data_IF_965373468683
#
_entry.id   IF_965373468683
#
_cell.length_a   1.000
_cell.length_b   1.000
_cell.length_c   1.000
_cell.angle_alpha   90.00
_cell.angle_beta   90.00
_cell.angle_gamma   90.00
#
_symmetry.space_group_name_H-M   'P 1'
#
loop_
_entity.id
_entity.type
_entity.pdbx_description
1 polymer ?
#
# COMPACT_ATOMS: atom_id res chain seq x y z
N UNK A 1 13.84 -22.24 18.90
CA UNK A 1 12.62 -21.62 18.00
C UNK A 1 11.13 -22.19 18.42
N UNK A 2 10.74 -22.81 19.07
CA UNK A 2 9.41 -23.52 19.19
C UNK A 2 9.10 -22.19 20.50
N UNK A 3 9.80 -22.13 22.17
CA UNK A 3 9.92 -20.99 22.78
C UNK A 3 10.14 -19.63 22.29
N UNK A 4 9.83 -19.26 21.27
CA UNK A 4 10.15 -17.94 20.46
C UNK A 4 9.22 -17.48 19.77
N UNK A 5 8.07 -18.32 19.08
CA UNK A 5 6.83 -18.19 18.42
C UNK A 5 5.74 -18.18 19.41
N UNK A 6 5.74 -18.95 20.74
CA UNK A 6 4.71 -18.49 22.06
C UNK A 6 4.51 -16.99 22.40
N UNK A 7 5.97 -16.38 22.23
CA UNK A 7 6.16 -15.27 22.94
C UNK A 7 5.08 -13.75 21.58
N UNK A 8 4.55 -14.61 20.65
CA UNK A 8 3.41 -13.54 19.51
C UNK A 8 1.78 -14.03 20.08
N UNK A 9 2.09 -15.04 20.87
CA UNK A 9 0.36 -15.52 21.42
C UNK A 9 -0.11 -14.58 22.72
N UNK A 10 1.14 -13.68 23.49
CA UNK A 10 1.05 -13.38 24.72
C UNK A 10 0.38 -12.09 24.20
N UNK A 11 -0.90 -11.71 24.93
CA UNK A 11 -1.20 -10.53 24.82
C UNK A 11 -1.43 -9.67 26.20
N UNK A 12 -0.75 -9.99 27.29
CA UNK A 12 -0.88 -9.71 28.49
C UNK A 12 0.87 -9.02 28.86
N UNK A 13 1.17 -7.86 29.10
CA UNK A 13 2.47 -6.95 29.38
C UNK A 13 3.20 -7.97 30.41
N UNK A 14 2.29 -8.37 31.82
CA UNK A 14 2.88 -9.08 32.68
C UNK A 14 4.03 -10.47 32.39
N UNK A 15 3.13 -11.20 31.54
CA UNK A 15 3.28 -12.74 31.37
C UNK A 15 4.28 -12.90 29.98
N UNK A 16 4.33 -11.55 29.18
CA UNK A 16 5.42 -10.77 28.36
C UNK A 16 6.86 -10.77 29.14
N UNK A 17 6.86 -9.71 30.10
CA UNK A 17 7.92 -9.42 30.86
C UNK A 17 8.74 -11.01 31.12
N UNK A 18 7.96 -11.83 31.92
CA UNK A 18 8.13 -13.04 32.14
C UNK A 18 8.70 -13.93 31.44
N UNK A 19 8.04 -14.23 29.80
CA UNK A 19 8.85 -14.90 28.59
C UNK A 19 10.27 -14.09 28.06
N UNK A 20 9.96 -12.99 28.06
CA UNK A 20 11.08 -11.98 27.45
C UNK A 20 12.58 -12.43 28.35
N UNK A 21 12.33 -12.47 29.61
CA UNK A 21 12.87 -13.11 30.88
C UNK A 21 13.31 -14.17 30.71
N UNK A 22 12.64 -14.67 30.48
CA UNK A 22 13.59 -16.41 30.04
C UNK A 22 14.48 -16.78 28.97
N UNK A 23 13.94 -15.44 27.88
CA UNK A 23 15.22 -15.86 26.26
C UNK A 23 15.73 -14.31 26.38
N UNK A 24 15.99 -13.89 27.44
CA UNK A 24 16.87 -12.38 27.39
C UNK A 24 18.11 -12.98 27.34
N UNK A 25 18.95 -14.24 27.00
CA UNK A 25 19.84 -14.78 26.92
C UNK A 25 20.50 -14.94 25.41
N UNK A 26 19.44 -15.20 24.57
CA UNK A 26 19.10 -15.46 22.93
C UNK A 26 18.97 -14.48 22.20
N UNK A 27 18.62 -13.23 22.59
CA UNK A 27 17.92 -12.17 21.64
C UNK A 27 18.70 -11.07 22.54
N UNK A 28 18.44 -9.93 21.99
CA UNK A 28 18.17 -8.20 21.52
C UNK A 28 16.85 -8.16 22.47
N UNK A 29 17.50 -7.26 23.01
CA UNK A 29 16.08 -6.40 24.02
C UNK A 29 15.86 -4.90 24.00
N UNK A 30 14.94 -4.47 23.28
CA UNK A 30 15.22 -3.12 22.73
C UNK A 30 13.94 -2.40 23.77
N UNK A 31 14.00 -1.24 23.99
CA UNK A 31 12.90 -0.55 25.10
C UNK A 31 13.37 0.91 24.74
N UNK A 32 12.33 1.51 24.01
CA UNK A 32 12.06 2.85 23.44
C UNK A 32 11.11 3.84 24.20
N UNK A 33 10.98 4.49 24.36
CA UNK A 33 9.42 5.08 25.04
C UNK A 33 9.19 6.24 23.88
N UNK A 34 7.82 7.11 23.63
CA UNK A 34 7.70 7.70 23.20
C UNK A 34 6.57 8.66 24.11
N UNK A 35 6.31 10.03 23.77
CA UNK A 35 6.08 10.79 24.58
C UNK A 35 6.14 10.60 26.19
N UNK A 36 5.68 9.59 26.83
CA UNK A 36 5.72 8.97 28.17
C UNK A 36 5.82 7.50 28.73
N UNK A 37 6.65 7.21 29.56
CA UNK A 37 6.30 5.80 29.91
C UNK A 37 5.20 4.99 30.06
N UNK A 38 4.15 6.01 30.54
CA UNK A 38 2.93 5.92 31.45
C UNK A 38 3.12 6.41 33.08
N UNK A 39 2.04 7.28 32.91
CA UNK A 39 1.58 7.75 34.89
C UNK A 39 0.90 6.52 35.86
N UNK A 40 0.48 5.55 35.42
CA UNK A 40 -0.68 4.26 35.70
C UNK A 40 0.20 3.23 35.92
N UNK A 41 1.67 3.07 35.59
CA UNK A 41 2.41 1.93 35.13
C UNK A 41 2.11 1.47 36.76
N UNK A 42 1.53 0.00 36.83
CA UNK A 42 1.97 -0.95 38.41
C UNK A 42 2.96 -0.89 38.64
N UNK A 43 3.48 -1.04 39.74
CA UNK A 43 4.91 -1.32 40.63
C UNK A 43 5.46 -2.93 40.40
N UNK A 44 4.85 -3.73 39.53
CA UNK A 44 5.05 -4.70 39.32
C UNK A 44 5.80 -5.02 38.01
N UNK A 45 4.99 -4.27 37.37
CA UNK A 45 5.66 -4.21 35.66
C UNK A 45 7.03 -3.24 35.76
N UNK A 46 7.07 -2.48 36.74
CA UNK A 46 8.16 -1.39 36.79
C UNK A 46 9.37 -2.44 37.07
N UNK A 47 8.97 -3.13 38.30
CA UNK A 47 9.90 -4.10 38.75
C UNK A 47 10.51 -5.02 37.91
N UNK A 48 9.46 -5.86 37.09
CA UNK A 48 9.94 -7.02 35.90
C UNK A 48 10.60 -6.20 34.73
N UNK A 49 10.03 -5.28 34.69
CA UNK A 49 11.25 -4.31 33.72
C UNK A 49 12.74 -4.15 34.41
N UNK A 50 13.07 -3.65 35.31
CA UNK A 50 14.12 -3.48 36.63
C UNK A 50 15.16 -5.24 36.42
N UNK A 51 14.06 -6.46 36.73
CA UNK A 51 14.40 -7.39 36.62
C UNK A 51 15.15 -8.38 35.61
N UNK A 52 14.88 -7.32 33.78
CA UNK A 52 15.36 -7.63 32.88
C UNK A 52 16.78 -6.87 32.91
N UNK A 53 17.30 -5.94 33.89
CA UNK A 53 18.74 -5.39 33.83
C UNK A 53 18.29 -3.56 33.56
N UNK A 54 17.39 -3.10 33.44
CA UNK A 54 17.08 -1.80 33.13
C UNK A 54 16.37 -0.56 34.20
N UNK A 55 17.39 -1.17 34.75
CA UNK A 55 17.68 -0.21 36.58
C UNK A 55 17.24 1.34 36.52
N UNK A 56 17.68 1.80 34.99
CA UNK A 56 17.51 3.47 34.96
C UNK A 56 15.95 3.74 34.88
N UNK A 57 15.29 2.62 34.15
CA UNK A 57 14.09 2.42 34.14
C UNK A 57 12.92 3.43 34.87
N UNK A 58 12.19 4.70 34.81
CA UNK A 58 11.06 5.28 35.82
C UNK A 58 9.71 5.35 34.95
N UNK A 59 9.08 5.33 35.85
CA UNK A 59 7.38 5.79 34.84
C UNK A 59 7.40 7.14 35.32
N UNK A 60 8.12 8.20 35.66
CA UNK A 60 8.15 9.32 35.67
C UNK A 60 7.60 10.08 34.01
N UNK A 61 6.86 10.76 34.53
CA UNK A 61 6.23 11.73 33.28
C UNK A 61 6.81 11.93 32.23
N UNK A 62 6.87 11.81 31.20
CA UNK A 62 7.97 12.53 30.15
C UNK A 62 9.36 12.49 29.81
N UNK A 63 9.59 11.23 30.70
CA UNK A 63 10.80 10.76 30.77
C UNK A 63 10.62 10.41 29.79
N UNK A 64 11.89 10.52 28.63
CA UNK A 64 12.31 9.56 27.15
C UNK A 64 13.77 8.64 28.11
N UNK A 65 13.47 7.33 27.12
CA UNK A 65 13.74 6.41 27.70
C UNK A 65 14.83 5.77 26.12
N UNK A 66 16.15 5.25 26.63
CA UNK A 66 16.51 3.89 25.77
C UNK A 66 17.40 2.63 26.38
N UNK A 67 16.73 1.67 26.30
CA UNK A 67 17.14 0.84 27.08
C UNK A 67 17.68 -0.24 25.92
N UNK A 68 19.13 -1.07 25.83
CA UNK A 68 19.47 -1.87 24.91
C UNK A 68 20.19 -3.43 25.79
N UNK A 69 19.30 -4.66 25.63
CA UNK A 69 20.12 -6.00 25.99
C UNK A 69 20.55 -6.57 24.50
N UNK A 70 21.83 -7.04 25.30
CA UNK A 70 21.91 -7.71 23.98
C UNK A 70 22.67 -9.47 24.87
N UNK A 71 22.01 -10.44 24.53
CA UNK A 71 22.84 -12.25 25.34
C UNK A 71 23.29 -11.85 26.60
N UNK A 72 22.20 -11.45 27.56
CA UNK A 72 22.72 -11.42 28.77
C UNK A 72 23.11 -10.33 29.27
N UNK A 73 23.35 -9.49 28.62
CA UNK A 73 24.51 -8.04 28.98
C UNK A 73 23.27 -6.66 28.60
N UNK A 74 23.39 -5.75 29.32
CA UNK A 74 22.76 -4.21 29.51
C UNK A 74 23.82 -3.27 28.32
N UNK A 75 23.69 -3.63 27.31
CA UNK A 75 24.24 -2.19 26.60
C UNK A 75 24.19 -0.88 26.73
N UNK A 76 22.97 -0.73 26.88
CA UNK A 76 22.48 0.71 26.89
C UNK A 76 21.49 0.41 27.99
N UNK A 77 21.50 1.32 29.26
CA UNK A 77 20.57 2.07 29.86
C UNK A 77 20.17 3.21 30.40
N UNK A 78 19.43 4.05 29.60
CA UNK A 78 19.71 5.60 29.79
C UNK A 78 18.24 6.22 30.13
N UNK A 79 17.70 6.91 31.02
CA UNK A 79 16.40 7.93 31.28
C UNK A 79 17.45 9.24 30.97
N UNK A 80 16.82 9.94 30.41
CA UNK A 80 16.73 11.57 29.91
C UNK A 80 16.90 11.92 31.22
N UNK A 81 18.06 12.68 31.36
CA UNK A 81 18.02 14.18 32.50
C UNK A 81 17.30 15.18 32.84
N UNK A 82 16.59 15.42 31.65
CA UNK A 82 15.88 16.70 31.71
C UNK A 82 14.29 16.37 31.07
N UNK A 83 13.32 16.62 31.30
CA UNK A 83 11.90 16.38 31.03
C UNK A 83 11.95 16.91 29.23
N UNK A 84 11.32 16.37 28.86
CA UNK A 84 11.31 15.98 27.85
C UNK A 84 12.14 16.28 26.46
N UNK A 85 13.10 16.00 27.08
CA UNK A 85 14.83 15.86 26.51
C UNK A 85 14.52 14.42 25.16
N UNK A 86 14.84 14.90 24.22
CA UNK A 86 15.15 13.48 23.42
C UNK A 86 16.17 12.94 23.37
N UNK A 87 15.88 11.76 23.07
CA UNK A 87 16.99 10.58 23.01
C UNK A 87 17.51 9.99 21.76
N UNK A 88 18.83 10.17 20.99
CA UNK A 88 19.00 9.53 20.26
C UNK A 88 20.22 8.35 20.45
N UNK A 89 20.92 7.64 19.82
CA UNK A 89 21.50 6.12 20.02
C UNK A 89 22.02 5.60 18.75
N UNK A 90 23.13 5.94 18.40
CA UNK A 90 23.64 4.49 17.27
C UNK A 90 24.60 3.57 17.90
N UNK A 91 24.42 2.17 17.49
CA UNK A 91 25.15 1.13 17.98
C UNK A 91 25.57 -0.04 16.81
N UNK A 92 26.30 -0.58 16.71
CA UNK A 92 26.73 -1.64 16.12
C UNK A 92 26.82 -2.94 16.68
N UNK A 93 25.49 -3.81 15.66
CA UNK A 93 25.53 -5.36 16.49
C UNK A 93 26.93 -5.83 16.65
N UNK A 94 27.21 -6.16 17.59
CA UNK A 94 28.47 -7.29 18.02
C UNK A 94 28.55 -8.52 17.10
N UNK A 95 27.66 -9.10 17.01
CA UNK A 95 27.73 -10.32 16.05
C UNK A 95 27.79 -10.49 14.26
N UNK A 96 26.57 -9.50 13.98
CA UNK A 96 26.20 -8.94 12.75
C UNK A 96 27.07 -8.02 12.55
N UNK A 97 27.04 -7.51 10.99
CA UNK A 97 27.29 -6.08 10.73
C UNK A 97 26.27 -5.21 11.01
N UNK A 98 25.15 -5.34 11.36
CA UNK A 98 23.54 -4.10 11.67
C UNK A 98 24.07 -3.05 12.28
N UNK A 99 23.42 -1.93 11.81
CA UNK A 99 23.27 -0.71 12.16
C UNK A 99 22.37 -0.81 13.01
N UNK A 100 21.95 -0.40 14.41
CA UNK A 100 20.78 -0.05 15.09
C UNK A 100 20.95 0.95 15.39
N UNK A 101 19.91 1.99 15.22
CA UNK A 101 19.59 3.42 15.68
C UNK A 101 17.98 3.34 16.46
N UNK A 102 18.30 4.38 17.57
CA UNK A 102 17.57 4.10 18.77
C UNK A 102 17.00 5.63 19.43
N UNK A 103 15.82 5.98 18.81
CA UNK A 103 15.09 6.99 19.04
C UNK A 103 14.11 7.31 20.32
N UNK A 104 14.31 8.37 21.01
CA UNK A 104 12.93 8.26 22.05
C UNK A 104 13.13 9.82 22.00
N UNK A 105 11.27 10.36 22.03
CA UNK A 105 11.28 11.77 21.80
C UNK A 105 9.69 12.24 23.02
N UNK A 106 9.61 12.88 22.72
CA UNK A 106 8.34 13.51 23.76
C UNK A 106 7.58 14.12 22.78
N UNK A 107 5.89 14.62 23.18
CA UNK A 107 5.25 14.66 22.50
C UNK A 107 5.68 16.08 21.47
N UNK A 108 5.31 17.35 22.61
CA UNK A 108 6.43 18.47 21.99
C UNK A 108 7.92 18.69 21.02
N UNK A 109 8.73 17.69 21.40
CA UNK A 109 9.62 17.93 20.95
C UNK A 109 10.20 16.10 19.64
N UNK A 110 9.00 16.34 18.66
CA UNK A 110 9.46 15.73 17.93
C UNK A 110 8.39 14.60 17.65
N UNK A 111 7.95 13.82 18.96
CA UNK A 111 6.61 13.00 18.87
C UNK A 111 6.87 11.63 18.12
N UNK A 112 8.19 11.00 18.34
CA UNK A 112 8.83 9.77 17.96
C UNK A 112 9.09 9.17 18.94
N UNK A 113 9.31 8.04 18.52
CA UNK A 113 10.45 6.56 18.93
C UNK A 113 10.51 5.69 18.12
N UNK A 114 11.99 5.03 17.99
CA UNK A 114 11.80 4.10 17.26
C UNK A 114 13.13 3.19 17.42
N UNK A 115 13.04 1.62 16.73
CA UNK A 115 14.37 0.80 17.12
C UNK A 115 14.44 0.78 15.46
N UNK A 116 15.48 1.44 14.89
CA UNK A 116 15.43 1.17 13.70
C UNK A 116 16.67 0.20 13.09
N UNK A 117 17.00 -1.05 12.37
CA UNK A 117 17.80 -1.89 12.09
C UNK A 117 18.10 -1.98 10.96
N UNK A 118 19.57 -1.64 10.53
CA UNK A 118 19.73 -1.04 9.16
C UNK A 118 18.88 0.02 8.08
N UNK A 119 18.38 1.54 8.81
CA UNK A 119 17.77 1.73 8.54
C UNK A 119 16.00 1.60 8.69
N UNK A 120 15.41 0.24 9.22
CA UNK A 120 14.31 -0.22 9.26
C UNK A 120 13.60 -0.36 10.31
N UNK A 121 12.36 0.45 10.38
CA UNK A 121 11.60 0.63 11.57
C UNK A 121 11.18 -0.16 12.22
N UNK A 122 11.58 -0.88 13.24
CA UNK A 122 11.34 -2.31 13.86
C UNK A 122 10.18 -2.21 14.87
N UNK A 123 10.05 -0.85 15.79
CA UNK A 123 8.72 -0.49 16.57
C UNK A 123 7.65 0.15 16.45
N UNK A 124 6.28 0.24 17.01
CA UNK A 124 5.21 0.60 16.30
C UNK A 124 5.55 2.43 16.38
N UNK A 125 6.15 2.71 17.06
CA UNK A 125 6.22 4.41 16.94
C UNK A 125 4.79 4.85 17.37
N UNK A 126 4.23 4.42 18.90
CA UNK A 126 3.16 4.86 19.15
C UNK A 126 3.45 5.04 20.87
N UNK A 127 2.92 5.89 21.73
CA UNK A 127 2.96 6.55 22.94
C UNK A 127 2.91 5.27 23.56
N UNK A 128 3.76 5.34 24.89
CA UNK A 128 3.71 4.77 25.62
C UNK A 128 5.34 3.80 25.32
N UNK A 129 5.78 2.40 25.99
CA UNK A 129 6.84 1.70 25.61
C UNK A 129 6.50 1.13 24.92
N UNK A 130 7.92 1.22 23.95
CA UNK A 130 8.07 0.16 22.36
C UNK A 130 8.98 -0.82 22.85
N UNK A 131 8.54 -1.62 22.73
CA UNK A 131 9.41 -3.22 23.05
C UNK A 131 9.99 -3.54 21.43
N UNK A 132 10.96 -4.03 21.47
CA UNK A 132 11.39 -5.23 20.20
C UNK A 132 12.61 -6.08 20.73
N UNK A 133 12.13 -7.10 19.78
CA UNK A 133 12.87 -8.61 20.04
C UNK A 133 13.17 -8.84 19.33
N UNK A 134 15.14 -8.83 18.80
CA UNK A 134 15.28 -9.67 17.81
C UNK A 134 16.34 -10.66 17.97
N UNK A 135 16.13 -11.10 17.06
CA UNK A 135 17.23 -12.65 16.60
C UNK A 135 18.57 -12.12 16.07
N UNK A 136 19.49 -11.78 16.44
CA UNK A 136 20.56 -11.65 15.49
C UNK A 136 21.06 -12.32 14.85
N UNK A 137 21.30 -13.54 15.26
CA UNK A 137 21.69 -14.98 14.26
C UNK A 137 20.90 -15.05 12.85
N UNK A 138 19.30 -14.67 13.44
CA UNK A 138 18.42 -14.91 12.14
C UNK A 138 18.62 -13.81 11.61
N UNK A 139 18.77 -12.95 11.84
CA UNK A 139 18.45 -11.19 11.41
C UNK A 139 16.95 -11.14 11.42
N UNK A 140 16.59 -11.21 12.43
CA UNK A 140 15.08 -11.08 12.14
C UNK A 140 14.32 -10.58 13.39
N UNK A 141 13.78 -9.78 13.29
CA UNK A 141 12.41 -9.29 14.38
C UNK A 141 11.95 -10.44 14.94
N UNK A 142 11.90 -11.15 16.09
CA UNK A 142 10.86 -11.93 16.36
C UNK A 142 9.63 -11.74 16.46
N UNK A 143 9.29 -10.27 17.64
CA UNK A 143 8.57 -9.60 18.15
C UNK A 143 8.43 -7.84 18.15
N UNK A 144 7.28 -7.28 18.25
CA UNK A 144 7.22 -5.79 18.82
C UNK A 144 6.12 -5.40 18.96
N UNK A 145 6.02 -4.94 20.43
CA UNK A 145 4.78 -4.53 21.08
C UNK A 145 5.19 -3.43 21.28
N UNK A 146 3.66 -2.40 21.33
CA UNK A 146 3.63 -1.26 22.20
C UNK A 146 2.41 -1.94 23.80
N UNK A 147 3.06 -1.26 24.70
CA UNK A 147 2.73 -1.06 26.01
C UNK A 147 2.67 0.37 27.02
N UNK A 148 1.35 1.06 26.77
CA UNK A 148 0.81 2.03 27.06
C UNK A 148 0.00 2.21 28.54
N UNK A 149 0.92 2.54 29.26
CA UNK A 149 0.32 3.10 30.84
C UNK A 149 0.05 4.04 31.10
N UNK A 150 -0.36 5.17 30.14
CA UNK A 150 -0.79 6.58 30.43
C UNK A 150 -1.88 6.58 31.57
N UNK A 151 -2.76 5.76 31.09
CA UNK A 151 -4.07 5.96 31.23
C UNK A 151 -4.37 4.71 31.93
N UNK A 152 -5.47 4.36 32.70
CA UNK A 152 -6.10 2.89 33.25
C UNK A 152 -6.02 1.63 32.93
N UNK A 153 -6.59 2.30 31.42
CA UNK A 153 -7.22 1.04 30.91
C UNK A 153 -6.03 -0.02 29.60
N UNK A 154 -5.02 0.57 30.39
CA UNK A 154 -3.33 -0.07 29.26
C UNK A 154 -3.33 -0.63 28.04
N UNK A 155 -3.18 -0.08 27.07
CA UNK A 155 -3.24 -0.69 25.79
C UNK A 155 -2.15 -1.02 25.54
N UNK A 156 -2.00 -2.72 25.40
CA UNK A 156 -1.48 -3.63 24.59
C UNK A 156 -1.37 -3.67 23.16
N UNK A 157 -0.69 -3.33 22.29
CA UNK A 157 -0.74 -3.13 20.67
C UNK A 157 0.24 -4.17 20.18
N UNK A 158 0.53 -4.87 19.33
CA UNK A 158 1.73 -5.80 18.59
C UNK A 158 1.64 -4.93 17.50
N UNK A 159 3.00 -5.95 16.51
CA UNK A 159 2.97 -5.37 15.22
C UNK A 159 2.58 -6.69 14.25
N UNK A 160 2.21 -6.58 13.56
CA UNK A 160 1.98 -7.49 12.61
C UNK A 160 2.79 -8.35 12.44
N UNK A 161 2.54 -9.89 12.32
CA UNK A 161 4.41 -10.53 11.63
C UNK A 161 4.17 -10.35 9.88
N UNK A 162 3.26 -10.19 9.41
CA UNK A 162 3.18 -9.37 8.18
C UNK A 162 4.22 -8.63 7.72
N UNK A 163 3.82 -7.59 9.07
CA UNK A 163 5.16 -6.20 8.79
C UNK A 163 6.21 -6.15 9.02
N UNK A 164 6.59 -7.38 9.34
CA UNK A 164 7.60 -7.57 9.46
C UNK A 164 9.15 -7.66 8.32
N UNK A 165 9.94 -6.80 8.44
CA UNK A 165 10.74 -6.57 7.06
C UNK A 165 11.57 -8.68 6.81
N UNK A 166 11.77 -9.09 7.86
CA UNK A 166 12.60 -10.17 7.68
C UNK A 166 11.77 -11.24 7.65
N UNK A 167 10.59 -11.57 7.40
CA UNK A 167 9.56 -12.14 7.04
C UNK A 167 9.60 -11.73 5.40
N UNK A 168 9.66 -10.30 5.48
CA UNK A 168 9.16 -9.98 3.59
C UNK A 168 10.58 -10.61 2.66
N UNK A 169 11.53 -10.36 3.51
CA UNK A 169 12.82 -10.83 2.80
C UNK A 169 12.85 -11.96 2.91
N UNK A 170 12.14 -13.09 4.24
CA UNK A 170 12.32 -14.68 3.23
C UNK A 170 11.72 -15.11 2.58
N UNK A 171 10.14 -14.25 2.50
CA UNK A 171 9.15 -14.47 1.49
C UNK A 171 9.59 -14.58 -0.13
N UNK A 172 10.81 -12.99 -0.46
CA UNK A 172 11.32 -12.97 -1.41
C UNK A 172 12.89 -13.71 -1.66
N UNK A 173 13.40 -14.33 -0.71
CA UNK A 173 14.14 -15.06 -0.59
C UNK A 173 13.68 -16.71 -0.95
N UNK A 174 12.33 -16.70 -0.85
CA UNK A 174 11.92 -18.41 -1.10
C UNK A 174 12.02 -18.14 -2.77
N UNK A 175 11.49 -17.25 -3.67
CA UNK A 175 11.48 -17.21 -4.84
C UNK A 175 13.01 -17.12 -5.81
N UNK A 176 13.97 -16.59 -5.09
CA UNK A 176 15.01 -16.48 -5.39
C UNK A 176 15.13 -15.10 -6.18
N UNK A 177 14.36 -14.49 -7.45
CA UNK A 177 14.26 -13.68 -8.57
C UNK A 177 13.41 -13.23 -9.25
N UNK A 178 12.85 -12.29 -9.55
CA UNK A 178 11.85 -11.45 -10.43
C UNK A 178 12.58 -10.67 -11.91
N UNK A 179 12.06 -10.76 -12.96
CA UNK A 179 12.47 -10.02 -14.15
C UNK A 179 12.02 -8.52 -13.89
N UNK A 180 10.70 -8.51 -13.79
CA UNK A 180 10.25 -7.00 -13.52
C UNK A 180 9.20 -6.96 -11.98
N UNK A 181 9.59 -6.02 -11.39
CA UNK A 181 8.24 -5.32 -10.79
C UNK A 181 7.66 -4.29 -10.81
N UNK A 182 6.48 -4.17 -10.96
CA UNK A 182 5.64 -3.34 -11.72
C UNK A 182 4.91 -2.64 -10.04
N UNK A 183 4.93 -0.75 -10.39
CA UNK A 183 4.24 -0.26 -9.52
C UNK A 183 3.02 0.17 -10.33
N UNK A 184 2.10 0.39 -9.58
CA UNK A 184 0.58 0.66 -10.23
C UNK A 184 -0.25 0.86 -9.15
N UNK A 185 -1.29 1.14 -9.64
CA UNK A 185 -2.75 1.49 -8.60
C UNK A 185 -3.27 -0.07 -8.93
N UNK A 186 -3.21 -0.89 -9.14
CA UNK A 186 -3.87 -2.22 -9.50
C UNK A 186 -4.47 -3.21 -8.52
N UNK A 187 -4.03 -2.43 -6.82
CA UNK A 187 -4.70 -2.98 -5.58
C UNK A 187 -5.81 -2.11 -5.29
N UNK A 188 -6.43 -1.11 -6.41
CA UNK A 188 -7.26 -0.49 -5.98
C UNK A 188 -8.88 -0.35 -6.26
N UNK A 189 -9.74 0.12 -5.51
CA UNK A 189 -11.16 -0.09 -6.06
C UNK A 189 -11.80 0.31 -7.17
N UNK A 190 -10.90 0.73 -8.42
CA UNK A 190 -11.50 1.09 -9.64
C UNK A 190 -11.11 -0.25 -10.42
N UNK A 191 -12.33 -0.06 -10.55
CA UNK A 191 -12.48 -0.98 -12.05
C UNK A 191 -11.57 -1.36 -12.73
N UNK A 192 -11.13 -0.16 -13.53
CA UNK A 192 -10.37 0.44 -14.56
C UNK A 192 -9.25 0.06 -13.93
N UNK A 193 -8.33 0.71 -12.90
CA UNK A 193 -6.88 -0.01 -12.14
C UNK A 193 -6.86 -1.34 -12.24
N UNK A 194 -7.75 -2.07 -11.90
CA UNK A 194 -7.65 -3.46 -11.24
C UNK A 194 -7.28 -4.24 -12.57
N UNK A 195 -8.22 -4.23 -13.86
CA UNK A 195 -8.10 -4.75 -15.29
C UNK A 195 -6.76 -4.26 -15.74
N UNK A 196 -6.76 -3.29 -15.87
CA UNK A 196 -5.52 -2.60 -16.16
C UNK A 196 -4.27 -3.40 -15.87
N UNK A 197 -3.96 -3.35 -14.43
CA UNK A 197 -3.01 -4.16 -13.64
C UNK A 197 -2.92 -5.66 -14.01
N UNK A 198 -4.24 -6.15 -14.40
CA UNK A 198 -4.26 -7.70 -14.71
C UNK A 198 -3.88 -7.75 -15.90
N UNK A 199 -4.35 -6.67 -17.06
CA UNK A 199 -3.29 -6.68 -18.80
C UNK A 199 -2.51 -6.60 -18.78
N UNK A 200 -1.46 -5.58 -17.75
CA UNK A 200 0.02 -5.38 -17.67
C UNK A 200 0.49 -6.89 -17.45
N UNK A 201 0.25 -7.09 -16.32
CA UNK A 201 0.49 -8.57 -15.24
C UNK A 201 0.41 -9.89 -16.51
N UNK A 202 -0.35 -9.86 -17.09
CA UNK A 202 -1.00 -11.04 -18.15
C UNK A 202 -0.14 -10.74 -19.30
N UNK A 203 -0.04 -9.59 -19.77
CA UNK A 203 1.31 -9.64 -21.05
C UNK A 203 2.74 -10.09 -20.92
N UNK A 204 3.39 -9.20 -19.60
CA UNK A 204 4.49 -9.38 -18.95
C UNK A 204 4.96 -11.07 -19.11
N UNK A 205 3.56 -11.74 -18.24
CA UNK A 205 3.99 -13.04 -18.07
C UNK A 205 3.59 -13.89 -19.08
N UNK A 206 2.96 -13.48 -20.63
CA UNK A 206 2.87 -13.94 -22.02
C UNK A 206 4.25 -14.04 -22.08
N UNK A 207 4.97 -12.93 -22.12
CA UNK A 207 6.65 -12.58 -22.80
C UNK A 207 7.46 -13.70 -21.78
N UNK A 208 7.04 -14.70 -21.34
CA UNK A 208 7.97 -15.34 -20.16
C UNK A 208 8.21 -15.11 -18.87
N UNK A 209 7.92 -13.50 -18.31
CA UNK A 209 8.31 -12.47 -17.78
C UNK A 209 8.06 -13.39 -16.09
N UNK A 210 8.58 -13.49 -15.05
CA UNK A 210 8.38 -13.49 -13.54
C UNK A 210 8.12 -12.19 -12.98
N UNK A 211 6.89 -11.58 -13.00
CA UNK A 211 6.33 -10.60 -12.39
C UNK A 211 6.25 -10.38 -10.88
N UNK A 212 6.56 -9.38 -10.51
CA UNK A 212 6.22 -9.04 -8.92
C UNK A 212 5.33 -7.67 -9.30
N UNK A 213 4.19 -7.81 -8.54
CA UNK A 213 2.78 -6.70 -8.49
C UNK A 213 3.56 -6.31 -7.36
N UNK A 214 3.93 -4.83 -7.11
CA UNK A 214 4.54 -4.22 -5.66
C UNK A 214 2.72 -3.99 -5.29
N UNK A 215 2.66 -4.13 -4.26
CA UNK A 215 1.30 -3.46 -3.47
C UNK A 215 1.37 -2.64 -2.83
N UNK A 216 0.48 -2.34 -2.80
CA UNK A 216 0.11 -0.46 -2.07
C UNK A 216 1.48 -0.42 -1.16
N UNK A 217 2.11 0.77 -1.24
CA UNK A 217 3.29 1.50 -0.15
C UNK A 217 2.25 2.41 0.70
N UNK A 218 2.44 2.14 1.64
CA UNK A 218 1.99 3.15 3.50
C UNK A 218 0.56 2.79 3.74
N UNK A 219 0.22 1.25 3.53
CA UNK A 219 -1.24 0.55 3.87
C UNK A 219 -0.71 1.41 5.59
N UNK A 220 -2.10 1.88 5.84
CA UNK A 220 -2.12 1.97 7.59
C UNK A 220 -2.86 0.42 7.69
N UNK A 221 -2.33 0.11 9.16
CA UNK A 221 -2.56 -1.09 9.54
C UNK A 221 -4.70 -1.32 9.62
N UNK A 222 -4.92 -0.77 8.57
CA UNK A 222 -6.78 -0.31 7.97
C UNK A 222 -6.97 0.26 7.06
N UNK A 223 -6.17 0.22 6.06
CA UNK A 223 -6.89 0.85 4.96
C UNK A 223 -8.26 0.08 4.33
N UNK A 224 -8.66 0.83 4.19
CA UNK A 224 -10.50 0.33 3.87
C UNK A 224 -10.23 -0.58 2.37
N UNK A 225 -9.41 0.25 1.45
CA UNK A 225 -9.64 -0.41 0.30
C UNK A 225 -8.90 -1.64 0.54
N UNK A 226 -8.13 -2.17 1.54
CA UNK A 226 -7.51 -3.21 1.18
C UNK A 226 -8.19 -4.55 1.73
N UNK A 227 -9.63 -4.32 2.39
CA UNK A 227 -10.05 -5.03 2.92
C UNK A 227 -10.13 -6.22 2.49
N UNK A 228 -10.29 -7.53 2.78
CA UNK A 228 -10.77 -8.85 2.25
C UNK A 228 -12.33 -8.98 1.63
N UNK A 229 -12.70 -8.34 2.03
CA UNK A 229 -14.34 -8.61 1.07
C UNK A 229 -14.65 -7.46 0.09
N UNK A 230 -13.74 -6.84 0.12
CA UNK A 230 -13.57 -5.71 -1.30
C UNK A 230 -13.29 -6.51 -2.43
N UNK A 231 -13.91 -5.95 -3.63
CA UNK A 231 -13.70 -6.61 -4.60
C UNK A 231 -12.40 -7.20 -5.45
N UNK A 232 -11.73 -6.04 -5.22
CA UNK A 232 -10.52 -5.37 -5.53
C UNK A 232 -9.42 -6.74 -4.80
N UNK A 233 -9.38 -6.85 -3.39
CA UNK A 233 -8.68 -7.90 -2.93
C UNK A 233 -9.41 -9.28 -3.68
N UNK A 234 -10.49 -9.80 -3.42
CA UNK A 234 -11.26 -10.95 -4.02
C UNK A 234 -10.54 -11.53 -5.47
N UNK A 235 -10.55 -10.41 -6.34
CA UNK A 235 -10.18 -10.26 -7.61
C UNK A 235 -9.02 -10.81 -7.87
N UNK A 236 -7.61 -10.08 -7.10
CA UNK A 236 -6.29 -10.06 -7.13
C UNK A 236 -6.04 -11.60 -6.76
N UNK A 237 -6.55 -11.84 -5.51
CA UNK A 237 -6.70 -13.13 -4.64
C UNK A 237 -6.65 -14.34 -5.82
N UNK A 238 -8.01 -14.08 -6.76
CA UNK A 238 -8.46 -15.42 -7.17
C UNK A 238 -7.82 -15.13 -8.22
N UNK A 239 -7.47 -14.24 -9.25
CA UNK A 239 -6.54 -14.26 -10.78
C UNK A 239 -4.92 -14.30 -10.79
N UNK A 240 -4.00 -13.64 -9.73
CA UNK A 240 -2.96 -14.08 -9.61
C UNK A 240 -2.52 -14.48 -8.70
N UNK A 241 -1.53 -15.45 -8.77
CA UNK A 241 -0.73 -16.06 -8.37
C UNK A 241 0.08 -15.11 -6.92
N UNK A 242 -0.06 -16.13 -5.51
CA UNK A 242 -0.05 -15.52 -4.55
C UNK A 242 1.23 -15.02 -4.68
N UNK A 243 2.62 -15.33 -5.54
CA UNK A 243 4.12 -14.88 -5.32
C UNK A 243 3.92 -14.17 -6.46
N UNK A 244 3.00 -13.85 -7.18
CA UNK A 244 3.66 -12.46 -8.08
C UNK A 244 3.34 -11.25 -7.29
N UNK A 245 2.40 -11.14 -6.28
CA UNK A 245 1.82 -10.08 -5.30
C UNK A 245 2.92 -9.74 -3.95
N UNK A 246 3.46 -8.65 -4.17
CA UNK A 246 4.53 -8.62 -3.07
C UNK A 246 3.67 -8.56 -1.82
N UNK A 247 4.51 -8.65 -0.90
CA UNK A 247 4.17 -7.97 1.04
C UNK A 247 4.18 -6.43 0.78
N UNK A 248 3.39 -6.26 1.93
CA UNK A 248 2.93 -4.80 1.69
C UNK A 248 4.37 -3.98 2.13
N UNK A 249 5.09 -2.72 1.28
CA UNK A 249 6.54 -2.89 2.13
C UNK A 249 6.25 -1.05 2.49
N UNK A 250 7.11 -0.83 3.14
CA UNK A 250 7.37 0.88 3.57
C UNK A 250 7.99 1.24 2.81
N UNK A 251 8.10 3.24 2.50
CA UNK A 251 9.05 3.49 1.12
C UNK A 251 10.36 3.38 1.52
N UNK A 252 11.08 2.99 2.90
CA UNK A 252 11.97 2.74 3.65
C UNK A 252 12.67 1.81 3.18
N UNK A 253 11.76 0.23 2.99
CA UNK A 253 11.84 -0.85 2.70
C UNK A 253 11.87 -1.28 1.40
N UNK A 254 11.33 -0.60 0.19
CA UNK A 254 11.61 -1.10 -1.03
C UNK A 254 12.73 -1.05 -1.87
N UNK A 255 14.00 -0.30 -1.03
CA UNK A 255 14.98 -0.54 -1.80
C UNK A 255 15.64 -1.82 -2.09
N UNK A 256 15.35 -2.78 -0.64
CA UNK A 256 15.62 -4.13 -0.92
C UNK A 256 15.29 -4.69 -1.98
N UNK A 257 14.16 -4.38 -2.80
CA UNK A 257 13.44 -4.82 -3.90
C UNK A 257 14.58 -5.24 -5.38
N UNK A 258 15.80 -4.16 -5.29
CA UNK A 258 16.79 -3.96 -5.97
C UNK A 258 17.39 -5.37 -6.11
N UNK A 259 17.73 -6.14 -5.03
CA UNK A 259 18.35 -6.99 -5.01
C UNK A 259 17.43 -8.56 -5.53
N UNK A 260 16.56 -8.34 -6.18
CA UNK A 260 15.28 -9.54 -6.21
C UNK A 260 14.94 -9.17 -7.45
N UNK A 261 15.15 -7.85 -8.00
CA UNK A 261 14.26 -7.82 -9.55
C UNK A 261 15.76 -7.07 -10.82
N UNK A 262 14.91 -7.15 -11.57
CA UNK A 262 16.44 -6.54 -12.49
C UNK A 262 15.79 -5.38 -13.44
N UNK A 263 14.27 -5.25 -13.54
CA UNK A 263 13.71 -4.41 -14.30
C UNK A 263 12.12 -3.46 -13.17
N UNK A 264 11.93 -2.76 -13.15
CA UNK A 264 10.92 -1.73 -12.37
C UNK A 264 10.38 -0.95 -13.71
N UNK A 265 8.68 -1.13 -13.38
CA UNK A 265 7.97 -1.02 -14.74
C UNK A 265 6.68 0.22 -13.67
N UNK A 266 6.92 1.61 -14.13
CA UNK A 266 5.81 2.32 -13.71
C UNK A 266 4.65 1.70 -15.11
N UNK A 267 3.75 0.99 -14.18
CA UNK A 267 2.70 0.66 -15.14
C UNK A 267 1.59 1.52 -15.56
N UNK A 268 0.49 0.95 -16.48
CA UNK A 268 -0.33 1.99 -16.83
C UNK A 268 -1.36 3.13 -15.88
N UNK A 269 -2.37 3.64 -16.12
CA UNK A 269 -3.22 4.25 -15.43
C UNK A 269 -2.58 5.24 -14.97
N UNK A 270 -3.59 5.96 -14.53
CA UNK A 270 -3.21 7.95 -13.94
C UNK A 270 -2.52 7.99 -13.01
N UNK A 271 -1.12 7.35 -13.13
CA UNK A 271 0.23 7.06 -11.89
C UNK A 271 0.53 8.02 -11.85
N UNK A 272 0.68 9.30 -12.57
CA UNK A 272 1.91 10.58 -12.54
C UNK A 272 0.93 11.38 -12.77
N UNK A 273 -0.86 11.47 -12.23
CA UNK A 273 -1.74 12.50 -11.95
C UNK A 273 -1.44 12.53 -10.27
N UNK A 274 -0.81 14.00 -10.13
CA UNK A 274 -0.08 14.50 -9.27
C UNK A 274 -1.49 14.58 -8.09
N UNK A 275 -2.76 15.19 -8.27
CA UNK A 275 -3.80 15.11 -7.48
C UNK A 275 -4.58 13.67 -7.21
N UNK A 276 -4.49 12.22 -8.21
CA UNK A 276 -5.14 11.61 -7.99
C UNK A 276 -4.46 10.21 -7.50
N UNK A 277 -3.03 9.83 -8.11
CA UNK A 277 -2.11 9.37 -7.21
C UNK A 277 -0.87 9.35 -7.12
N UNK A 278 -0.62 10.49 -6.92
CA UNK A 278 1.02 11.16 -6.05
C UNK A 278 1.41 9.94 -4.85
N UNK A 279 1.94 8.90 -5.28
CA UNK A 279 2.57 8.13 -4.47
C UNK A 279 4.11 8.19 -4.94
N UNK A 280 4.94 8.80 -4.42
CA UNK A 280 6.35 9.65 -4.76
C UNK A 280 7.07 7.98 -5.55
N UNK A 281 6.68 6.85 -5.21
CA UNK A 281 7.02 5.62 -5.57
C UNK A 281 6.83 5.49 -7.03
N UNK A 282 5.53 5.99 -8.00
CA UNK A 282 5.32 5.80 -9.07
C UNK A 282 6.33 6.21 -9.95
N UNK A 283 7.18 7.05 -9.78
CA UNK A 283 8.16 7.90 -10.58
C UNK A 283 9.65 6.96 -10.07
N UNK A 284 9.78 5.75 -9.40
CA UNK A 284 11.17 5.05 -9.16
C UNK A 284 11.89 5.44 -8.22
N UNK A 285 11.85 6.27 -7.25
CA UNK A 285 13.02 6.85 -6.86
C UNK A 285 13.83 6.21 -5.93
N UNK A 286 13.85 4.90 -5.18
CA UNK A 286 14.25 3.78 -4.97
C UNK A 286 15.28 2.86 -5.46
N UNK A 287 14.75 2.90 -6.61
CA UNK A 287 15.09 1.69 -7.49
C UNK A 287 17.04 2.84 -8.04
N UNK A 288 17.61 1.77 -8.01
CA UNK A 288 18.85 1.63 -7.85
C UNK A 288 19.93 1.85 -9.69
N UNK A 289 20.57 2.92 -9.85
CA UNK A 289 20.69 3.56 -11.55
C UNK A 289 21.32 2.03 -12.24
N UNK A 290 21.36 0.99 -11.66
CA UNK A 290 22.19 -0.02 -12.01
C UNK A 290 20.88 -1.28 -12.92
N UNK A 291 19.81 -1.07 -12.03
CA UNK A 291 18.38 -1.63 -12.73
C UNK A 291 17.23 -0.73 -13.55
N UNK A 292 16.90 -1.27 -14.73
CA UNK A 292 16.00 -0.86 -15.31
C UNK A 292 14.93 0.10 -14.80
N UNK A 293 14.19 1.23 -15.45
CA UNK A 293 13.70 1.70 -15.13
C UNK A 293 12.49 1.95 -16.23
N UNK A 294 11.50 1.43 -16.53
CA UNK A 294 10.55 1.67 -17.53
C UNK A 294 9.05 1.94 -17.24
N UNK A 295 8.45 2.85 -18.02
CA UNK A 295 7.10 2.93 -17.78
C UNK A 295 6.31 2.51 -19.23
N UNK A 296 5.19 1.82 -18.74
CA UNK A 296 4.50 1.14 -19.71
C UNK A 296 3.29 1.75 -19.74
N UNK A 297 2.49 2.54 -20.70
CA UNK A 297 1.24 3.31 -20.79
C UNK A 297 0.94 4.15 -19.62
N UNK A 298 1.93 4.85 -18.80
CA UNK A 298 1.78 5.80 -17.91
C UNK A 298 1.02 7.09 -18.28
N UNK A 299 0.16 6.98 -17.63
CA UNK A 299 -0.79 8.64 -18.18
C UNK A 299 -0.67 9.70 -16.55
N UNK A 300 -0.96 10.85 -17.72
CA UNK A 300 -1.60 12.02 -16.26
C UNK A 300 -2.58 11.86 -16.60
N UNK A 301 -3.67 11.30 -17.42
CA UNK A 301 -5.20 11.39 -16.77
C UNK A 301 -5.38 12.82 -17.72
N UNK A 302 -5.19 13.78 -17.37
CA UNK A 302 -5.46 15.68 -18.06
C UNK A 302 -3.98 15.99 -18.82
N UNK A 303 -4.55 16.98 -19.57
CA UNK A 303 -3.51 18.29 -20.04
C UNK A 303 -2.13 18.86 -19.04
N UNK A 304 -2.85 18.10 -17.62
CA UNK A 304 -1.72 18.93 -16.60
C UNK A 304 -1.58 17.91 -15.94
N UNK A 305 -0.31 17.54 -15.26
CA UNK A 305 0.13 16.73 -14.34
C UNK A 305 -0.13 17.25 -12.92
N UNK A 306 -0.21 18.24 -12.97
CA UNK A 306 -0.65 19.14 -11.38
C UNK A 306 0.35 18.68 -10.41
N UNK A 307 1.32 18.95 -10.80
CA UNK A 307 2.63 18.90 -10.25
C UNK A 307 2.91 20.05 -9.88
N UNK A 308 3.20 20.37 -8.12
CA UNK A 308 3.56 21.99 -7.75
C UNK A 308 4.64 22.05 -8.12
N UNK A 309 4.92 23.55 -8.17
CA UNK A 309 6.23 23.93 -8.87
C UNK A 309 7.41 23.83 -8.32
N UNK A 310 7.35 23.57 -7.21
CA UNK A 310 8.29 23.22 -5.68
C UNK A 310 8.92 21.80 -5.96
N UNK A 311 8.01 21.06 -6.39
CA UNK A 311 8.48 19.71 -6.88
C UNK A 311 9.09 19.52 -8.37
N UNK A 312 8.62 20.27 -9.21
CA UNK A 312 8.94 20.18 -10.94
C UNK A 312 10.44 19.22 -11.24
N UNK A 313 11.29 20.36 -9.99
CA UNK A 313 12.79 19.81 -10.37
C UNK A 313 13.05 18.56 -9.55
N UNK A 314 12.33 17.71 -8.84
CA UNK A 314 12.58 16.53 -8.27
C UNK A 314 11.60 15.55 -9.41
N UNK A 315 10.59 15.85 -9.77
CA UNK A 315 9.98 15.16 -10.69
C UNK A 315 10.77 15.01 -12.18
N UNK A 316 10.93 16.09 -12.73
CA UNK A 316 12.40 16.22 -13.58
C UNK A 316 13.26 14.78 -13.15
N UNK A 317 14.18 14.91 -12.35
CA UNK A 317 14.96 14.20 -12.09
C UNK A 317 14.91 12.66 -11.88
N UNK A 318 13.50 12.32 -11.50
CA UNK A 318 13.23 11.02 -11.55
C UNK A 318 12.69 10.57 -12.49
N UNK A 319 12.05 10.90 -13.51
CA UNK A 319 11.88 11.10 -15.32
C UNK A 319 13.50 10.89 -15.93
N UNK A 320 14.10 11.83 -15.95
CA UNK A 320 15.43 11.76 -16.37
C UNK A 320 16.16 10.42 -16.07
N UNK A 321 15.83 9.90 -15.17
CA UNK A 321 16.74 8.68 -14.87
C UNK A 321 15.66 7.19 -15.53
N UNK A 322 14.71 7.24 -16.21
CA UNK A 322 13.64 6.21 -17.05
C UNK A 322 14.80 5.69 -18.16
N UNK A 323 14.71 4.34 -18.40
CA UNK A 323 15.33 4.07 -19.51
C UNK A 323 14.92 4.11 -20.82
N UNK A 324 13.34 3.97 -20.78
CA UNK A 324 12.03 4.13 -21.37
C UNK A 324 11.48 4.60 -21.12
N UNK A 325 10.31 5.19 -21.12
CA UNK A 325 9.27 5.96 -21.28
C UNK A 325 8.30 6.00 -22.14
N UNK A 326 7.17 4.92 -22.17
CA UNK A 326 5.57 5.27 -22.98
C UNK A 326 4.47 5.48 -22.53
N UNK A 327 3.81 6.69 -23.00
CA UNK A 327 2.78 7.06 -21.96
C UNK A 327 1.36 6.37 -23.38
N UNK A 328 0.14 6.92 -22.99
CA UNK A 328 -1.42 6.36 -23.27
C UNK A 328 -1.68 7.26 -24.11
N UNK A 329 -1.72 8.24 -24.22
CA UNK A 329 -2.11 9.63 -24.73
C UNK A 329 -0.74 10.39 -25.52
N UNK A 330 -1.56 10.97 -26.61
CA UNK A 330 -0.08 12.37 -27.51
C UNK A 330 0.23 13.45 -26.04
N UNK A 331 -1.04 13.81 -25.93
CA UNK A 331 -0.77 14.78 -25.22
C UNK A 331 -0.22 14.93 -24.04
N UNK A 332 -0.28 13.29 -23.08
CA UNK A 332 0.95 13.05 -22.32
C UNK A 332 2.72 13.67 -22.73
N UNK A 333 2.81 12.87 -24.03
CA UNK A 333 4.12 13.20 -25.05
C UNK A 333 4.34 14.12 -24.67
N UNK A 334 3.39 15.15 -25.27
CA UNK A 334 3.85 16.20 -25.02
C UNK A 334 4.14 17.15 -24.52
N UNK A 335 3.51 16.57 -22.91
CA UNK A 335 3.92 17.21 -21.59
C UNK A 335 4.84 16.89 -21.30
N UNK A 336 5.18 15.43 -21.05
CA UNK A 336 6.57 15.29 -20.61
C UNK A 336 7.69 16.28 -21.39
N UNK A 337 7.95 15.97 -22.87
CA UNK A 337 8.87 16.89 -23.63
C UNK A 337 8.78 18.46 -23.45
N UNK A 338 7.65 19.30 -23.22
CA UNK A 338 7.39 20.75 -22.93
C UNK A 338 7.63 20.86 -21.89
N UNK A 339 7.43 20.25 -20.91
CA UNK A 339 7.91 20.89 -19.14
C UNK A 339 9.18 20.06 -18.35
N UNK A 340 9.57 18.88 -18.88
CA UNK A 340 10.32 17.77 -18.14
C UNK A 340 11.22 18.10 -19.31
N UNK A 341 11.51 17.95 -20.46
CA UNK A 341 12.25 17.67 -21.61
C UNK A 341 13.02 16.20 -21.76
N UNK A 342 11.79 15.48 -21.50
CA UNK A 342 12.24 14.04 -21.66
C UNK A 342 11.50 13.57 -22.86
N UNK A 343 11.92 12.44 -23.25
CA UNK A 343 10.75 11.64 -24.80
C UNK A 343 10.27 10.58 -24.08
N UNK A 344 9.26 10.04 -25.22
CA UNK A 344 8.66 9.28 -24.30
C UNK A 344 7.87 8.88 -26.17
N UNK A 345 7.31 7.57 -25.92
CA UNK A 345 6.57 6.28 -26.94
C UNK A 345 4.86 6.84 -26.68
N UNK A 346 4.16 6.64 -27.40
CA UNK A 346 2.61 6.49 -27.18
C UNK A 346 2.44 5.47 -27.82
N UNK A 347 2.19 4.52 -26.74
CA UNK A 347 1.38 2.73 -26.93
C UNK A 347 0.41 2.79 -26.29
N UNK A 348 -0.40 1.51 -26.68
CA UNK A 348 -2.16 1.43 -26.45
C UNK A 348 -2.14 0.83 -25.00
N UNK A 349 -3.33 1.44 -24.67
CA UNK A 349 -3.47 0.74 -23.10
C UNK A 349 -3.61 -0.96 -22.85
N UNK A 350 -2.80 -1.10 -21.66
CA UNK A 350 -2.82 -2.49 -21.75
C UNK A 350 -4.13 -3.65 -21.79
N UNK A 351 -5.36 -3.19 -21.67
CA UNK A 351 -6.31 -3.43 -21.50
C UNK A 351 -7.15 -3.97 -22.94
N UNK A 352 -6.33 -3.52 -24.06
CA UNK A 352 -6.24 -3.72 -25.49
C UNK A 352 -5.93 -4.82 -26.15
N UNK A 353 -4.52 -5.04 -25.39
CA UNK A 353 -3.20 -5.97 -25.54
C UNK A 353 -3.42 -7.21 -25.54
N UNK A 354 -4.97 -7.74 -24.74
CA UNK A 354 -5.15 -9.33 -24.25
C UNK A 354 -5.77 -9.16 -25.64
N UNK A 355 -6.16 -10.45 -25.97
CA UNK A 355 -7.05 -11.05 -26.64
C UNK A 355 -8.74 -11.09 -25.86
N UNK A 356 -9.33 -10.90 -26.27
CA UNK A 356 -10.97 -10.46 -25.70
C UNK A 356 -11.49 -11.95 -25.18
N UNK A 357 -10.83 -13.46 -25.64
CA UNK A 357 -10.73 -14.44 -24.58
C UNK A 357 -10.76 -14.36 -23.29
N UNK A 358 -9.40 -14.22 -23.16
CA UNK A 358 -8.88 -13.46 -21.77
C UNK A 358 -10.34 -13.24 -20.85
N UNK A 359 -10.96 -11.63 -21.01
CA UNK A 359 -11.67 -11.03 -20.34
C UNK A 359 -13.26 -12.40 -20.54
N UNK A 360 -13.30 -13.28 -21.83
CA UNK A 360 -14.21 -14.12 -21.48
C UNK A 360 -14.33 -15.34 -20.74
N UNK A 361 -13.09 -15.75 -20.36
CA UNK A 361 -12.80 -16.50 -19.64
C UNK A 361 -13.73 -15.99 -17.88
N UNK A 362 -12.79 -14.96 -17.60
CA UNK A 362 -12.76 -14.17 -16.30
C UNK A 362 -14.15 -14.19 -16.26
N UNK A 363 -15.41 -13.57 -16.87
CA UNK A 363 -16.76 -13.89 -16.98
C UNK A 363 -17.48 -14.75 -16.87
N UNK A 364 -17.02 -16.26 -16.89
CA UNK A 364 -17.17 -16.92 -16.84
C UNK A 364 -17.83 -17.77 -14.91
N UNK A 365 -16.94 -16.61 -14.24
CA UNK A 365 -17.37 -16.77 -12.52
C UNK A 365 -18.22 -15.73 -12.26
N UNK A 366 -18.89 -15.18 -13.29
CA UNK A 366 -19.85 -13.80 -12.89
C UNK A 366 -20.93 -14.60 -12.52
N UNK A 367 -21.50 -13.96 -11.87
CA UNK A 367 -22.93 -14.28 -11.27
C UNK A 367 -23.71 -13.25 -12.07
N UNK A 368 -23.68 -12.13 -12.72
CA UNK A 368 -24.62 -11.19 -13.41
C UNK A 368 -24.96 -11.51 -14.30
N UNK A 369 -26.72 -11.90 -14.70
CA UNK A 369 -27.63 -12.57 -15.43
C UNK A 369 -28.14 -11.27 -16.04
N UNK A 370 -27.81 -10.51 -16.27
CA UNK A 370 -29.81 -9.73 -16.65
C UNK A 370 -29.33 -9.22 -17.94
N UNK A 371 -29.90 -8.73 -18.65
CA UNK A 371 -30.06 -8.92 -20.07
C UNK A 371 -30.58 -7.80 -20.40
N UNK A 372 -31.33 -6.84 -21.64
CA UNK A 372 -31.90 -6.18 -22.46
C UNK A 372 -31.52 -4.69 -21.70
N UNK A 373 -30.42 -4.90 -21.67
CA UNK A 373 -29.95 -3.12 -20.55
C UNK A 373 -29.21 -2.66 -21.20
N UNK A 374 -29.16 -0.90 -20.89
CA UNK A 374 -28.11 0.22 -21.02
C UNK A 374 -27.30 0.31 -19.47
N UNK A 375 -26.15 -0.38 -20.08
CA UNK A 375 -25.03 -0.03 -18.63
C UNK A 375 -24.85 1.30 -18.81
N UNK A 376 -24.78 1.87 -18.28
CA UNK A 376 -23.99 2.95 -17.39
C UNK A 376 -22.95 2.90 -16.05
N UNK A 377 -21.98 2.82 -16.97
CA UNK A 377 -20.86 2.92 -15.69
C UNK A 377 -20.23 4.45 -15.67
N UNK A 378 -20.39 5.16 -14.32
CA UNK A 378 -20.39 6.28 -14.35
C UNK A 378 -19.63 7.09 -12.90
N UNK A 379 -18.22 7.62 -13.20
CA UNK A 379 -17.21 7.90 -12.20
C UNK A 379 -17.89 9.20 -11.87
N UNK A 380 -17.76 10.16 -12.21
CA UNK A 380 -18.30 11.37 -12.12
C UNK A 380 -19.39 11.88 -11.99
N UNK A 381 -20.80 11.32 -10.55
CA UNK A 381 -22.06 11.77 -11.23
C UNK A 381 -22.42 13.29 -11.23
N UNK A 382 -23.21 13.90 -12.18
CA UNK A 382 -23.70 14.83 -12.21
C UNK A 382 -25.14 14.71 -12.31
N UNK A 383 -26.17 15.73 -12.41
CA UNK A 383 -27.60 16.28 -12.65
C UNK A 383 -27.71 15.97 -14.04
N UNK A 384 -27.00 16.56 -14.86
CA UNK A 384 -26.60 17.02 -15.96
C UNK A 384 -26.90 14.77 -16.74
N UNK A 385 -25.73 14.38 -16.17
CA UNK A 385 -25.84 12.78 -16.48
C UNK A 385 -26.77 12.33 -16.30
N UNK A 386 -27.70 12.40 -15.19
CA UNK A 386 -28.55 11.95 -14.79
C UNK A 386 -29.96 12.11 -15.48
N UNK A 387 -30.32 13.08 -16.03
CA UNK A 387 -30.75 13.82 -16.81
C UNK A 387 -31.37 12.97 -18.29
N UNK A 388 -29.29 12.52 -19.09
CA UNK A 388 -29.38 12.37 -20.04
C UNK A 388 -29.58 10.96 -19.95
N UNK A 389 -29.13 10.19 -18.61
CA UNK A 389 -29.47 8.83 -18.73
C UNK A 389 -30.66 8.30 -18.81
N UNK A 390 -31.77 9.13 -17.77
CA UNK A 390 -33.38 8.99 -17.52
C UNK A 390 -33.75 9.23 -19.08
N UNK A 391 -33.47 10.24 -20.15
CA UNK A 391 -33.69 10.08 -21.50
C UNK A 391 -33.22 9.12 -22.38
N UNK A 392 -31.92 9.02 -22.45
CA UNK A 392 -32.10 7.81 -22.84
C UNK A 392 -32.15 6.66 -23.11
N UNK A 393 -32.74 5.96 -21.01
CA UNK A 393 -33.01 4.82 -21.56
C UNK A 393 -35.18 5.28 -21.76
N UNK A 394 -35.43 6.06 -21.54
CA UNK A 394 -36.89 5.76 -22.14
C UNK A 394 -36.65 6.26 -23.96
N UNK A 395 -36.07 6.82 -24.97
CA UNK A 395 -35.52 6.86 -25.75
C UNK A 395 -35.31 5.35 -26.52
N UNK A 396 -34.81 4.70 -25.55
CA UNK A 396 -34.59 3.08 -25.93
C UNK A 396 -35.37 2.37 -25.76
N UNK A 397 -36.69 2.71 -25.29
CA UNK A 397 -37.31 1.56 -23.99
C UNK A 397 -36.39 0.55 -23.78
N UNK A 398 -35.33 1.03 -22.94
CA UNK A 398 -34.48 0.04 -21.97
C UNK A 398 -34.68 0.36 -20.48
N UNK A 399 -34.74 -0.87 -19.77
CA UNK A 399 -34.26 -0.50 -18.36
C UNK A 399 -32.42 -0.40 -18.14
N UNK A 400 -32.48 0.61 -17.62
CA UNK A 400 -30.48 1.36 -17.30
C UNK A 400 -29.98 0.85 -15.66
N UNK A 401 -29.28 -0.09 -16.03
CA UNK A 401 -28.57 -0.76 -14.72
C UNK A 401 -26.89 0.58 -15.00
N UNK A 402 -26.60 0.68 -13.47
CA UNK A 402 -25.99 1.86 -13.20
C UNK A 402 -24.66 1.24 -12.12
N UNK A 403 -23.29 1.22 -12.63
CA UNK A 403 -21.82 0.93 -12.07
C UNK A 403 -21.56 2.10 -11.66
N UNK A 404 -21.20 2.43 -10.44
CA UNK A 404 -20.56 3.39 -9.85
C UNK A 404 -19.20 3.60 -10.00
N UNK A 405 -17.91 4.28 -9.75
CA UNK A 405 -16.83 3.96 -9.27
C UNK A 405 -16.62 2.59 -8.01
N UNK A 406 -15.71 1.90 -8.38
CA UNK A 406 -15.73 0.45 -7.36
C UNK A 406 -15.52 1.21 -5.64
N UNK A 407 -14.60 2.21 -5.83
CA UNK A 407 -14.20 3.35 -4.93
C UNK A 407 -15.33 3.49 -3.63
N UNK A 408 -16.84 3.20 -4.53
CA UNK A 408 -18.16 4.05 -3.87
C UNK A 408 -18.58 3.18 -2.65
N UNK A 409 -18.45 1.71 -2.85
CA UNK A 409 -18.49 1.03 -1.86
C UNK A 409 -17.94 0.97 -1.02
N UNK A 410 -16.28 1.65 -0.92
CA UNK A 410 -15.22 1.13 -0.32
C UNK A 410 -15.28 2.60 1.13
N UNK A 411 -15.09 3.58 0.19
CA UNK A 411 -14.60 5.09 0.72
C UNK A 411 -15.69 5.87 0.19
N UNK A 412 -15.77 7.25 1.05
CA UNK A 412 -16.54 8.16 0.71
C UNK A 412 -16.14 8.92 -1.03
N UNK A 413 -17.42 9.09 -1.65
CA UNK A 413 -16.50 9.46 -3.00
C UNK A 413 -17.79 10.44 -3.52
N UNK A 414 -17.75 11.02 -4.49
CA UNK A 414 -18.60 11.86 -5.51
C UNK A 414 -20.43 11.31 -5.02
N UNK A 415 -20.35 9.99 -5.19
CA UNK A 415 -21.74 9.06 -5.29
C UNK A 415 -22.58 9.37 -3.98
N UNK A 416 -21.63 9.73 -3.09
CA UNK A 416 -22.26 9.79 -1.55
C UNK A 416 -23.41 10.87 -1.40
N UNK A 417 -23.39 11.78 -1.99
CA UNK A 417 -24.32 12.85 -2.45
C UNK A 417 -25.70 12.25 -3.17
N UNK A 418 -25.56 11.36 -3.58
CA UNK A 418 -26.45 10.74 -5.10
C UNK A 418 -27.07 9.47 -4.30
N UNK A 419 -26.36 8.69 -3.36
CA UNK A 419 -26.98 7.93 -2.54
C UNK A 419 -28.12 8.27 -1.92
N UNK A 420 -28.10 9.42 -0.90
CA UNK A 420 -28.92 9.67 -0.45
C UNK A 420 -30.69 9.83 -0.80
N UNK A 421 -30.87 10.07 -2.17
CA UNK A 421 -31.59 10.25 -2.64
C UNK A 421 -32.05 9.67 -3.74
N UNK A 422 -31.14 8.03 -3.45
CA UNK A 422 -31.88 7.45 -4.83
C UNK A 422 -32.05 7.82 -6.10
N UNK A 423 -31.33 9.03 -6.71
CA UNK A 423 -31.46 9.59 -7.73
C UNK A 423 -31.35 9.01 -8.84
N UNK A 424 -30.14 7.92 -8.99
CA UNK A 424 -29.34 7.05 -10.40
C UNK A 424 -30.45 5.97 -10.69
N UNK A 425 -30.80 5.33 -11.75
CA UNK A 425 -31.52 4.41 -11.92
C UNK A 425 -30.52 2.85 -11.77
N UNK A 426 -31.21 1.96 -10.86
CA UNK A 426 -30.92 0.93 -10.86
C UNK A 426 -29.22 0.87 -10.31
N UNK A 427 -29.13 1.39 -9.37
CA UNK A 427 -27.35 1.09 -9.05
C UNK A 427 -27.15 -0.24 -8.39
N UNK A 428 -25.99 -0.45 -8.70
CA UNK A 428 -25.50 -1.55 -8.46
C UNK A 428 -24.42 -1.45 -7.63
N UNK A 429 -24.37 -1.91 -6.33
CA UNK A 429 -23.80 -1.95 -5.21
C UNK A 429 -22.79 -3.11 -5.16
N UNK A 430 -21.87 -2.89 -4.38
CA UNK A 430 -20.88 -4.72 -4.49
C UNK A 430 -20.45 -5.03 -5.49
N UNK A 431 -20.62 -4.91 -6.73
CA UNK A 431 -20.50 -5.31 -8.07
C UNK A 431 -18.69 -5.38 -7.83
N UNK A 432 -19.12 -7.39 -8.05
CA UNK A 432 -17.34 -8.13 -8.24
C UNK A 432 -17.05 -7.22 -9.79
N UNK A 433 -15.41 -7.55 -10.06
CA UNK A 433 -14.59 -7.31 -11.04
C UNK A 433 -15.30 -7.84 -12.25
N UNK A 434 -15.96 -9.80 -12.32
CA UNK A 434 -15.86 -10.23 -13.26
C UNK A 434 -17.58 -9.58 -13.50
N UNK A 435 -18.12 -9.05 -12.52
CA UNK A 435 -19.64 -8.65 -13.16
C UNK A 435 -19.83 -7.66 -13.74
N UNK A 436 -18.95 -6.88 -13.21
CA UNK A 436 -18.74 -5.65 -14.16
C UNK A 436 -17.82 -6.05 -15.61
N UNK A 437 -17.42 -6.84 -15.68
CA UNK A 437 -17.01 -7.39 -17.22
C UNK A 437 -18.16 -7.69 -17.70
N UNK A 438 -18.94 -9.00 -17.12
CA UNK A 438 -20.30 -9.62 -17.54
C UNK A 438 -21.36 -8.40 -17.59
N UNK A 439 -21.08 -7.52 -17.14
CA UNK A 439 -22.58 -6.55 -17.26
C UNK A 439 -21.96 -5.63 -18.40
N UNK A 440 -20.44 -5.42 -19.06
CA UNK A 440 -20.05 -4.72 -20.01
C UNK A 440 -20.54 -5.94 -21.62
N UNK A 441 -20.47 -7.20 -21.50
CA UNK A 441 -20.36 -8.21 -22.24
C UNK A 441 -21.99 -8.49 -22.53
N UNK A 442 -22.84 -8.16 -21.80
CA UNK A 442 -24.27 -9.07 -22.12
C UNK A 442 -25.33 -7.37 -22.34
N UNK A 443 -24.85 -6.08 -21.99
CA UNK A 443 -25.54 -4.69 -22.40
C UNK A 443 -25.46 -4.39 -23.88
N UNK A 444 -27.02 -4.21 -24.44
CA UNK A 444 -26.92 -3.70 -25.69
C UNK A 444 -26.37 -2.57 -25.99
N UNK A 445 -26.46 -1.77 -24.99
CA UNK A 445 -25.68 -0.19 -24.92
C UNK A 445 -25.11 0.09 -23.87
N UNK A 446 -24.05 0.94 -23.75
CA UNK A 446 -23.30 1.54 -23.07
C UNK A 446 -23.22 3.31 -22.65
N UNK A 447 -23.40 3.77 -21.63
CA UNK A 447 -23.70 5.13 -21.39
C UNK A 447 -21.83 5.41 -20.39
N UNK A 448 -21.02 6.03 -21.03
CA UNK A 448 -19.66 5.88 -19.99
C UNK A 448 -18.97 7.40 -19.77
N UNK A 449 -18.64 7.38 -18.71
CA UNK A 449 -17.66 8.61 -18.53
C UNK A 449 -16.10 8.15 -18.29
N UNK A 450 -15.60 6.87 -18.41
CA UNK A 450 -14.68 6.22 -18.12
C UNK A 450 -14.02 5.50 -19.17
N UNK A 451 -12.82 6.36 -18.68
CA UNK A 451 -11.66 5.80 -20.60
C UNK A 451 -11.83 4.18 -20.56
N UNK A 452 -11.89 3.80 -18.85
CA UNK A 452 -11.40 1.96 -19.18
C UNK A 452 -13.61 1.90 -19.52
N UNK A 453 -14.02 2.37 -19.24
CA UNK A 453 -15.81 1.91 -19.59
C UNK A 453 -15.76 2.20 -21.55
N UNK A 454 -15.21 3.44 -21.55
CA UNK A 454 -14.85 3.70 -23.53
C UNK A 454 -14.25 2.30 -23.48
N UNK A 455 -13.66 1.96 -23.36
CA UNK A 455 -12.30 0.62 -23.64
C UNK A 455 -12.54 -0.74 -23.55
N UNK A 456 -13.63 -1.22 -22.60
CA UNK A 456 -14.40 -2.21 -22.86
C UNK A 456 -15.62 -2.51 -23.58
N UNK A 457 -16.21 -1.35 -23.63
CA UNK A 457 -17.52 -1.01 -24.81
C UNK A 457 -16.69 -1.55 -25.78
N UNK A 458 -15.68 -1.08 -26.49
CA UNK A 458 -14.89 -1.21 -27.71
C UNK A 458 -14.09 -3.03 -27.83
N UNK A 459 -13.92 -3.18 -26.61
CA UNK A 459 -13.70 -4.60 -26.59
C UNK A 459 -14.68 -5.94 -26.83
N UNK A 460 -15.68 -5.61 -25.70
CA UNK A 460 -16.85 -6.11 -25.98
C UNK A 460 -17.87 -6.21 -27.58
N UNK A 461 -17.13 -4.94 -28.05
CA UNK A 461 -18.37 -4.44 -28.91
C UNK A 461 -19.73 -4.11 -29.10
N UNK A 462 -19.71 -3.29 -28.21
CA UNK A 462 -20.96 -2.47 -27.72
C UNK A 462 -20.71 -0.85 -28.48
N UNK A 463 -22.48 -0.57 -28.79
CA UNK A 463 -22.59 0.66 -29.22
C UNK A 463 -22.76 1.44 -28.03
N UNK A 464 -21.85 2.34 -27.83
CA UNK A 464 -21.66 3.27 -27.12
C UNK A 464 -22.04 4.79 -27.24
N UNK A 465 -22.03 5.57 -25.83
CA UNK A 465 -21.59 6.86 -25.52
C UNK A 465 -20.70 7.27 -24.63
N UNK A 466 -19.85 7.86 -24.82
CA UNK A 466 -18.42 8.65 -23.90
C UNK A 466 -18.81 9.77 -23.78
N UNK A 467 -19.11 10.44 -22.48
CA UNK A 467 -19.61 11.19 -21.63
C UNK A 467 -18.10 12.28 -21.75
N UNK A 468 -18.11 13.27 -22.45
CA UNK A 468 -16.24 14.00 -21.60
C UNK A 468 -16.47 14.63 -20.15
N UNK A 469 -15.87 14.22 -19.61
CA UNK A 469 -15.40 14.91 -18.20
C UNK A 469 -15.14 16.02 -18.07
N UNK A 470 -15.43 17.66 -17.79
CA UNK A 470 -15.24 18.98 -18.07
C UNK A 470 -13.80 19.02 -17.01
N UNK A 471 -13.41 18.12 -16.55
CA UNK A 471 -11.96 18.78 -15.36
C UNK A 471 -10.93 18.09 -16.09
#
# INVERSE_FOLDING_TARGET
MDNLKELREINDIEIYLNKIQEIKDECYIFFVVKDTPGNCMPTDILNKIHDLGFISFSNELWRMYIGVRQSGHIIIDYVAGECEEPLNRKIQSKESTNIIELYSESWRNGNKCGVRINGIECSLNKRGINLVIYDDKCESVIDAIRFDSHDKNFIFERKPEVELLSNKIRWLSEKHHYDVCVTGVWYGANYGSILNGYSTYKILSSMGKSVLMLHKTKSPVHDAELRLDNHNVKFYNTYYPKDSISPVFTYEELEILNDYCDCFCSGSDQIWNYNVSFDGNMYLPFVHENRWKISLASSFGSLNDHVPQKEEANVKKYFERFDAISVREEFDKQLLWNKYGVDSTVVIDPVFCLDKKEYTELIRDSQFSEENFILAYILDPSNEKLEFLKQAGHCLNKQIITICDGAFDVINSSWSRYEKVNEFPNIRKRTEVVDFLKAFSTADFVITDSFHGTAFSLIFKKRFISICNAK
#
